data_IF_993097771456
#
_entry.id   IF_993097771456
#
_cell.length_a   1.000
_cell.length_b   1.000
_cell.length_c   1.000
_cell.angle_alpha   90.00
_cell.angle_beta   90.00
_cell.angle_gamma   90.00
#
_symmetry.space_group_name_H-M   'P 1'
#
loop_
_entity.id
_entity.type
_entity.pdbx_description
1 polymer ?
#
# COMPACT_ATOMS: atom_id res chain seq x y z
N UNK A 1 17.85 -30.25 -22.57
CA UNK A 1 17.60 -29.38 -21.80
C UNK A 1 16.06 -28.38 -22.28
N UNK A 2 15.56 -29.17 -21.23
CA UNK A 2 13.78 -27.75 -21.48
C UNK A 2 13.77 -26.66 -21.44
N UNK A 3 13.03 -26.04 -22.13
CA UNK A 3 13.35 -24.32 -22.09
C UNK A 3 13.18 -23.77 -20.47
N UNK A 4 13.67 -23.45 -20.26
CA UNK A 4 14.03 -22.78 -18.32
C UNK A 4 13.42 -21.98 -18.54
N UNK A 5 12.38 -21.85 -17.81
CA UNK A 5 11.14 -21.29 -17.46
C UNK A 5 11.25 -19.46 -17.01
N UNK A 6 10.62 -18.82 -17.91
CA UNK A 6 11.02 -17.29 -17.89
C UNK A 6 11.16 -16.73 -16.50
N UNK A 7 10.51 -17.40 -15.58
CA UNK A 7 10.67 -17.55 -14.37
C UNK A 7 12.49 -17.79 -13.69
N UNK A 8 12.39 -18.69 -13.92
CA UNK A 8 14.00 -19.54 -13.83
C UNK A 8 15.23 -18.29 -14.00
N UNK A 9 14.99 -17.49 -14.75
CA UNK A 9 15.53 -16.50 -15.94
C UNK A 9 15.72 -15.61 -15.07
N UNK A 10 14.26 -15.28 -14.71
CA UNK A 10 14.01 -13.93 -13.57
C UNK A 10 14.98 -14.53 -12.78
N UNK A 11 14.94 -15.10 -11.68
CA UNK A 11 15.34 -15.86 -10.42
C UNK A 11 16.87 -15.40 -10.44
N UNK A 12 17.34 -16.13 -11.41
CA UNK A 12 18.94 -15.90 -11.86
C UNK A 12 19.58 -14.65 -12.00
N UNK A 13 19.02 -13.71 -13.22
CA UNK A 13 19.12 -12.96 -13.74
C UNK A 13 18.83 -11.46 -13.19
N UNK A 14 17.78 -11.30 -12.72
CA UNK A 14 16.77 -10.79 -12.54
C UNK A 14 17.56 -9.69 -10.78
N UNK A 15 17.66 -8.52 -11.35
CA UNK A 15 17.73 -7.51 -9.81
C UNK A 15 16.78 -6.68 -9.46
N UNK A 16 16.61 -6.40 -8.24
CA UNK A 16 15.50 -5.95 -7.43
C UNK A 16 15.48 -4.33 -7.94
N UNK A 17 14.44 -3.89 -8.17
CA UNK A 17 14.83 -2.74 -9.22
C UNK A 17 14.14 -1.82 -7.73
N UNK A 18 15.66 -1.12 -7.54
CA UNK A 18 15.32 -0.25 -6.39
C UNK A 18 14.56 1.20 -6.81
N UNK A 19 14.14 1.95 -5.86
CA UNK A 19 13.23 3.48 -6.19
C UNK A 19 13.92 4.14 -6.41
N UNK A 20 14.00 5.10 -7.58
CA UNK A 20 14.37 5.81 -8.59
C UNK A 20 15.34 7.06 -7.37
N UNK A 21 14.67 7.28 -6.25
CA UNK A 21 15.76 7.93 -5.30
C UNK A 21 16.72 7.45 -4.58
N UNK A 22 17.07 6.03 -4.57
CA UNK A 22 18.55 5.05 -4.20
C UNK A 22 19.32 5.19 -5.16
N UNK A 23 20.32 6.30 -5.28
CA UNK A 23 21.14 6.15 -6.67
C UNK A 23 22.34 5.26 -6.11
N UNK A 24 22.23 3.63 -5.90
CA UNK A 24 23.12 2.63 -5.56
C UNK A 24 22.66 1.49 -6.48
N UNK A 25 23.65 0.76 -6.64
CA UNK A 25 23.11 -0.77 -6.90
C UNK A 25 22.38 -1.26 -5.97
N UNK A 26 21.65 -2.55 -6.15
CA UNK A 26 21.02 -3.26 -5.51
C UNK A 26 21.85 -3.87 -4.69
N UNK A 27 21.73 -4.33 -3.52
CA UNK A 27 22.42 -5.45 -2.91
C UNK A 27 21.80 -6.35 -2.29
N UNK A 28 22.74 -7.67 -2.27
CA UNK A 28 22.03 -9.21 -1.94
C UNK A 28 20.53 -8.40 -0.62
N UNK A 29 20.76 -7.66 0.49
CA UNK A 29 20.13 -7.20 1.72
C UNK A 29 19.06 -7.07 1.18
N UNK A 30 19.47 -5.71 -0.28
CA UNK A 30 17.47 -5.23 -0.67
C UNK A 30 16.87 -6.20 -1.19
N UNK A 31 17.22 -7.31 -1.51
CA UNK A 31 16.44 -8.60 -2.26
C UNK A 31 15.49 -9.53 -0.81
N UNK A 32 16.03 -9.34 0.64
CA UNK A 32 15.66 -9.89 1.85
C UNK A 32 14.82 -8.72 2.07
N UNK A 33 15.22 -7.18 2.34
CA UNK A 33 14.40 -6.36 2.81
C UNK A 33 12.79 -6.16 1.81
N UNK A 34 13.02 -6.18 0.34
CA UNK A 34 12.13 -5.68 -0.25
C UNK A 34 11.17 -7.00 -0.45
N UNK A 35 11.23 -8.18 0.32
CA UNK A 35 10.43 -8.90 0.39
C UNK A 35 9.37 -8.64 1.76
N UNK A 36 8.79 -8.58 2.10
CA UNK A 36 8.27 -8.47 3.16
C UNK A 36 7.54 -10.06 3.93
N UNK A 37 7.47 -10.21 4.97
CA UNK A 37 7.66 -11.50 5.82
C UNK A 37 6.19 -11.53 5.57
N UNK A 38 5.48 -10.97 4.47
CA UNK A 38 4.36 -11.31 4.00
C UNK A 38 4.09 -11.74 2.45
N UNK A 39 5.27 -11.38 2.01
CA UNK A 39 5.44 -11.42 0.00
C UNK A 39 5.13 -12.75 -0.07
N UNK A 40 3.57 -13.10 -0.57
CA UNK A 40 3.62 -14.45 -0.85
C UNK A 40 3.45 -14.76 -2.28
N UNK A 41 3.91 -14.28 -3.42
CA UNK A 41 3.73 -14.00 -4.59
C UNK A 41 5.00 -13.31 -5.24
N UNK A 42 5.90 -13.73 -5.64
CA UNK A 42 6.89 -13.53 -6.19
C UNK A 42 6.81 -12.33 -7.87
N UNK A 43 7.31 -11.15 -7.75
CA UNK A 43 6.79 -10.23 -8.96
C UNK A 43 6.05 -9.15 -8.50
N UNK A 44 5.58 -8.54 -7.02
CA UNK A 44 5.52 -7.52 -6.57
C UNK A 44 7.29 -6.61 -7.24
N UNK A 45 6.93 -5.68 -7.92
CA UNK A 45 8.52 -4.59 -8.82
C UNK A 45 8.27 -3.93 -7.15
N UNK A 46 7.37 -3.44 -5.94
CA UNK A 46 7.75 -2.86 -5.26
C UNK A 46 6.93 -3.80 -4.10
N UNK A 47 7.79 -3.75 -3.24
CA UNK A 47 7.18 -4.00 -1.88
C UNK A 47 6.28 -3.25 -1.21
N UNK A 48 5.52 -3.51 -0.51
CA UNK A 48 4.56 -3.00 0.42
C UNK A 48 5.30 -2.76 1.47
N UNK A 49 6.27 -1.65 1.14
CA UNK A 49 7.21 -1.10 2.35
C UNK A 49 7.01 -0.71 3.52
N UNK A 50 5.35 -0.28 3.89
CA UNK A 50 4.58 -0.46 5.19
C UNK A 50 5.03 -1.26 5.98
N UNK A 51 4.74 -2.75 4.91
CA UNK A 51 4.90 -3.80 5.91
C UNK A 51 6.05 -4.30 6.46
N UNK A 52 7.22 -3.60 6.03
CA UNK A 52 8.92 -3.78 6.51
C UNK A 52 8.77 -3.62 8.09
N UNK A 53 7.71 -2.95 8.40
CA UNK A 53 7.86 -2.70 10.28
C UNK A 53 7.24 -3.49 11.03
N UNK A 54 6.96 -4.69 10.43
CA UNK A 54 6.01 -6.08 10.83
C UNK A 54 6.82 -6.79 11.14
N UNK A 55 7.60 -7.58 11.58
CA UNK A 55 8.01 -9.08 12.58
C UNK A 55 7.71 -10.19 13.10
N UNK A 56 7.87 -10.84 12.59
CA UNK A 56 7.05 -12.58 13.25
C UNK A 56 6.79 -11.82 14.98
N UNK A 57 7.77 -11.29 15.54
CA UNK A 57 6.67 -11.12 17.05
C UNK A 57 6.45 -10.02 16.66
N UNK A 58 5.94 -9.37 16.27
CA UNK A 58 4.89 -8.13 16.10
C UNK A 58 3.87 -9.11 15.71
N UNK A 59 3.80 -9.73 14.64
CA UNK A 59 2.40 -9.89 14.50
C UNK A 59 2.07 -11.14 15.55
N UNK A 60 2.78 -12.16 15.90
CA UNK A 60 1.95 -12.73 17.25
C UNK A 60 1.63 -11.80 18.39
N UNK A 61 2.29 -11.31 18.43
CA UNK A 61 1.48 -9.99 19.93
C UNK A 61 0.22 -9.26 19.25
N UNK A 62 0.00 -9.47 18.04
CA UNK A 62 -1.38 -8.61 17.27
C UNK A 62 -2.25 -9.53 17.57
N UNK A 63 -1.94 -10.84 16.61
CA UNK A 63 -2.79 -12.01 17.17
C UNK A 63 -3.17 -12.28 18.29
N UNK A 64 -2.16 -12.51 19.29
CA UNK A 64 -2.84 -12.63 20.79
C UNK A 64 -3.59 -11.61 21.22
N UNK A 65 -3.51 -10.53 21.08
CA UNK A 65 -4.63 -9.53 21.33
C UNK A 65 -5.78 -9.32 20.40
N UNK A 66 -6.24 -10.36 19.53
CA UNK A 66 -7.57 -10.64 19.06
C UNK A 66 -7.50 -9.87 17.38
N UNK A 67 -6.03 -9.48 17.20
CA UNK A 67 -6.35 -8.98 15.66
C UNK A 67 -6.09 -9.56 14.42
N UNK A 68 -7.19 -9.89 13.57
CA UNK A 68 -7.45 -10.23 12.41
C UNK A 68 -6.57 -10.27 11.18
N UNK A 69 -5.32 -10.97 10.61
CA UNK A 69 -4.45 -10.52 9.65
C UNK A 69 -5.47 -11.14 8.40
N UNK A 70 -5.22 -10.37 7.14
CA UNK A 70 -5.74 -10.78 5.99
C UNK A 70 -5.00 -9.99 4.93
N UNK A 71 -4.97 -10.81 3.76
CA UNK A 71 -4.40 -10.53 2.51
C UNK A 71 -4.51 -10.05 1.31
N UNK A 72 -3.53 -9.19 0.91
CA UNK A 72 -4.12 -8.36 -1.00
C UNK A 72 -3.08 -8.42 -1.63
N UNK A 73 -3.35 -8.61 -2.89
CA UNK A 73 -1.95 -8.68 -3.42
C UNK A 73 -2.33 -7.29 -4.61
N UNK A 74 -1.74 -6.30 -4.37
CA UNK A 74 -1.79 -5.08 -5.88
C UNK A 74 0.09 -5.33 -6.58
N UNK A 75 -0.23 -5.55 -8.05
CA UNK A 75 0.90 -5.52 -8.82
C UNK A 75 1.38 -4.30 -9.13
N UNK A 76 2.35 -3.30 -8.40
CA UNK A 76 2.44 -1.71 -8.82
C UNK A 76 3.74 -1.95 -10.02
N UNK A 77 3.45 -1.18 -10.94
CA UNK A 77 4.35 -1.06 -12.34
C UNK A 77 5.35 0.22 -12.05
N UNK A 78 6.27 0.50 -12.59
CA UNK A 78 7.04 1.66 -12.18
C UNK A 78 6.66 3.00 -12.90
N UNK A 79 5.40 3.19 -13.04
CA UNK A 79 4.43 4.16 -13.15
C UNK A 79 3.66 4.76 -11.87
N UNK A 80 3.59 3.82 -10.55
CA UNK A 80 2.94 4.06 -9.52
C UNK A 80 4.16 4.94 -8.74
N UNK A 81 4.99 5.30 -8.71
CA UNK A 81 6.29 6.18 -8.07
C UNK A 81 6.51 7.66 -9.47
N UNK A 82 6.20 7.51 -10.32
CA UNK A 82 6.08 8.88 -11.07
C UNK A 82 5.85 9.78 -10.53
N UNK A 83 6.47 11.23 -11.15
CA UNK A 83 5.89 12.88 -10.08
C UNK A 83 4.49 12.81 -10.69
N UNK A 84 3.66 13.51 -9.92
CA UNK A 84 2.29 13.74 -10.99
C UNK A 84 3.20 14.88 -11.89
N UNK A 85 2.81 14.52 -12.91
CA UNK A 85 2.62 15.80 -14.15
C UNK A 85 1.73 16.79 -14.58
N UNK A 86 0.65 16.80 -14.16
CA UNK A 86 -0.60 17.22 -15.00
C UNK A 86 -1.17 18.31 -14.27
N UNK A 87 -1.31 19.28 -14.89
CA UNK A 87 -1.52 20.73 -14.26
C UNK A 87 -2.65 20.61 -13.25
N UNK A 88 -4.15 19.97 -13.70
CA UNK A 88 -4.67 19.62 -12.77
C UNK A 88 -4.51 17.83 -12.47
N UNK A 89 -5.17 17.79 -11.06
CA UNK A 89 -4.68 16.82 -10.07
C UNK A 89 -5.69 15.71 -11.01
N UNK A 90 -7.15 15.71 -11.80
CA UNK A 90 -7.89 15.20 -12.23
C UNK A 90 -7.95 14.58 -13.45
N UNK A 91 -6.96 14.94 -14.03
CA UNK A 91 -6.21 14.69 -15.13
C UNK A 91 -5.51 13.88 -15.20
N UNK A 92 -4.59 13.38 -13.81
CA UNK A 92 -3.13 12.27 -13.66
C UNK A 92 -4.23 10.58 -13.79
N UNK A 93 -3.58 10.04 -14.40
CA UNK A 93 -3.81 8.81 -15.10
C UNK A 93 -2.66 7.90 -14.83
N UNK A 94 -2.71 7.10 -13.58
CA UNK A 94 -2.26 6.04 -12.95
C UNK A 94 -2.24 5.11 -14.34
N UNK A 95 -0.65 4.27 -14.09
CA UNK A 95 -1.20 2.96 -15.17
C UNK A 95 -1.94 1.90 -14.41
N UNK A 96 -2.55 1.00 -15.13
CA UNK A 96 -3.63 -0.08 -14.85
C UNK A 96 -2.50 -1.03 -13.86
N UNK A 97 -2.57 -1.56 -12.96
CA UNK A 97 -2.22 -2.41 -11.81
C UNK A 97 -2.92 -3.68 -11.73
N UNK A 98 -2.44 -4.99 -11.57
CA UNK A 98 -3.00 -6.28 -11.39
C UNK A 98 -3.06 -6.55 -10.25
N UNK A 99 -4.29 -6.91 -9.92
CA UNK A 99 -4.67 -6.60 -8.05
C UNK A 99 -5.62 -7.82 -7.69
N UNK A 100 -5.42 -8.16 -6.48
CA UNK A 100 -6.41 -9.68 -6.29
C UNK A 100 -6.40 -9.50 -4.49
N UNK A 101 -8.17 -9.28 -4.56
CA UNK A 101 -8.43 -9.67 -2.93
C UNK A 101 -9.45 -11.18 -3.05
N UNK A 102 -8.36 -11.55 -2.54
CA UNK A 102 -9.09 -12.89 -1.99
C UNK A 102 -10.80 -13.30 -1.31
N UNK A 103 -11.85 -14.37 -1.23
CA UNK A 103 -12.67 -14.35 -0.55
C UNK A 103 -12.24 -14.47 1.08
N UNK A 104 -11.36 -14.87 1.41
CA UNK A 104 -10.83 -15.32 2.93
C UNK A 104 -10.87 -13.81 3.75
N UNK A 105 -9.88 -12.72 2.16
CA UNK A 105 -9.93 -11.57 2.92
C UNK A 105 -11.52 -10.29 3.32
N UNK A 106 -12.18 -10.83 2.14
CA UNK A 106 -13.84 -10.52 2.08
C UNK A 106 -14.32 -10.65 3.28
N UNK A 107 -14.21 -11.98 3.79
CA UNK A 107 -14.87 -12.92 4.57
C UNK A 107 -14.58 -12.19 6.28
N UNK A 108 -12.99 -11.94 6.32
CA UNK A 108 -12.42 -11.25 7.37
C UNK A 108 -12.91 -9.94 7.20
N UNK A 109 -12.94 -9.51 6.98
CA UNK A 109 -13.33 -8.22 6.66
C UNK A 109 -14.85 -7.42 7.14
N UNK A 110 -15.90 -8.66 6.28
CA UNK A 110 -17.30 -8.93 7.00
C UNK A 110 -16.87 -9.18 8.46
N UNK A 111 -16.70 -10.32 8.64
CA UNK A 111 -16.54 -10.37 10.41
C UNK A 111 -16.25 -9.02 11.09
N UNK A 112 -15.37 -8.81 10.72
CA UNK A 112 -14.64 -7.82 11.77
C UNK A 112 -15.69 -5.99 12.02
N UNK A 113 -16.34 -5.96 10.41
CA UNK A 113 -17.08 -4.82 10.96
C UNK A 113 -18.57 -5.47 11.22
N UNK A 114 -18.82 -6.39 11.24
CA UNK A 114 -20.20 -6.80 11.95
C UNK A 114 -20.03 -6.96 13.61
N UNK A 115 -18.58 -7.15 13.70
CA UNK A 115 -18.79 -6.86 15.53
C UNK A 115 -18.14 -5.97 15.87
N UNK A 116 -18.09 -4.58 15.23
CA UNK A 116 -18.05 -3.36 15.33
C UNK A 116 -16.26 -3.02 14.99
N UNK A 117 -15.18 -3.51 14.54
CA UNK A 117 -14.33 -3.52 15.16
C UNK A 117 -13.65 -3.02 13.41
N UNK A 118 -12.32 -3.00 12.92
CA UNK A 118 -11.79 -1.96 12.06
C UNK A 118 -10.92 -2.55 11.09
N UNK A 119 -11.05 -1.84 10.13
CA UNK A 119 -10.27 -2.29 8.93
C UNK A 119 -9.22 -2.04 8.80
N UNK A 120 -7.95 -2.06 9.41
CA UNK A 120 -6.52 -1.30 8.94
C UNK A 120 -5.61 -1.61 8.14
N UNK A 121 -5.39 -0.89 6.85
CA UNK A 121 -4.47 -0.93 5.64
C UNK A 121 -3.26 -0.95 5.94
N UNK A 122 -2.51 -1.94 5.83
CA UNK A 122 -1.13 -1.73 5.94
C UNK A 122 -0.24 -1.12 4.63
N UNK A 123 -0.45 0.15 4.49
CA UNK A 123 0.20 0.12 2.90
C UNK A 123 -0.62 1.11 1.47
N UNK A 124 -0.74 2.03 1.24
CA UNK A 124 -1.30 2.77 0.29
C UNK A 124 -1.95 1.31 -0.78
N UNK A 125 -1.21 0.28 -1.35
CA UNK A 125 -0.84 -0.21 -2.19
C UNK A 125 -2.23 -1.03 -2.00
N UNK A 126 -1.90 -1.30 -0.25
CA UNK A 126 -3.48 -2.04 0.34
C UNK A 126 -5.04 -1.28 0.01
N UNK A 127 -4.94 -0.28 0.45
CA UNK A 127 -5.94 0.61 0.30
C UNK A 127 -6.23 0.52 -0.83
N UNK A 128 -5.37 0.67 -2.10
CA UNK A 128 -6.08 0.87 -3.52
C UNK A 128 -7.00 -0.23 -4.36
N UNK A 129 -6.39 -1.85 -3.63
CA UNK A 129 -6.40 -2.88 -3.77
C UNK A 129 -7.89 -2.93 -3.10
N UNK A 130 -8.01 -2.63 -2.22
CA UNK A 130 -9.63 -2.85 -1.13
C UNK A 130 -10.32 -1.67 -1.61
N UNK A 131 -10.07 -1.00 -2.24
CA UNK A 131 -11.52 0.10 -2.36
C UNK A 131 -11.39 -0.26 -3.76
N UNK A 132 -10.52 -0.54 -4.52
CA UNK A 132 -11.17 -1.54 -5.94
C UNK A 132 -12.02 -2.39 -6.15
N UNK A 133 -11.80 -3.17 -4.89
CA UNK A 133 -12.90 -4.43 -4.62
C UNK A 133 -13.89 -4.05 -4.18
N UNK A 134 -14.22 -2.86 -3.21
CA UNK A 134 -15.24 -2.44 -2.66
C UNK A 134 -16.98 -2.28 -3.99
N UNK A 135 -17.60 -3.29 -3.37
CA UNK A 135 -18.73 -2.74 -4.21
C UNK A 135 -20.04 -2.36 -3.84
N UNK A 136 -20.23 -0.90 -4.33
CA UNK A 136 -21.27 -0.03 -3.55
C UNK A 136 -22.56 -0.47 -4.09
N UNK A 137 -23.24 -1.91 -4.74
CA UNK A 137 -24.42 -2.02 -4.80
C UNK A 137 -24.63 -3.15 -3.72
N UNK A 138 -23.33 -3.81 -3.19
CA UNK A 138 -23.38 -4.41 -2.19
C UNK A 138 -23.18 -4.04 -0.58
N UNK A 139 -22.66 -2.94 -0.40
CA UNK A 139 -22.32 -1.97 0.47
C UNK A 139 -21.39 -2.83 1.00
N UNK A 140 -20.36 -3.69 0.44
CA UNK A 140 -19.16 -4.25 0.38
C UNK A 140 -18.59 -4.54 0.02
N UNK A 141 -17.02 -5.79 0.50
CA UNK A 141 -16.28 -5.84 -0.24
C UNK A 141 -16.37 -7.15 -0.82
N UNK A 142 -16.45 -7.36 -1.91
CA UNK A 142 -16.46 -8.45 -3.14
C UNK A 142 -15.09 -8.93 -3.74
N UNK A 143 -15.14 -10.78 -3.38
CA UNK A 143 -13.77 -11.12 -3.64
C UNK A 143 -13.44 -10.82 -5.37
N UNK A 144 -12.13 -10.15 -5.67
CA UNK A 144 -12.17 -9.73 -6.71
C UNK A 144 -10.85 -10.33 -7.19
N UNK A 145 -10.65 -10.51 -8.81
CA UNK A 145 -9.39 -9.79 -9.49
C UNK A 145 -9.57 -9.40 -10.95
N UNK A 146 -8.20 -8.70 -11.21
CA UNK A 146 -8.20 -7.42 -12.15
C UNK A 146 -7.03 -6.50 -11.97
N UNK A 147 -7.30 -5.31 -13.18
CA UNK A 147 -6.75 -4.03 -13.01
C UNK A 147 -7.52 -2.85 -12.03
N UNK A 148 -6.69 -2.45 -11.67
CA UNK A 148 -7.21 -1.26 -11.26
C UNK A 148 -5.88 0.11 -11.61
N UNK A 149 -7.11 1.54 -11.78
CA UNK A 149 -6.51 2.56 -12.25
C UNK A 149 -6.71 3.80 -10.81
N UNK A 150 -7.35 3.40 -10.14
CA UNK A 150 -7.72 4.10 -9.32
C UNK A 150 -7.13 4.94 -8.50
N UNK A 151 -7.18 6.41 -8.75
CA UNK A 151 -6.55 7.76 -7.88
C UNK A 151 -7.29 8.18 -7.13
N UNK A 152 -6.48 7.98 -6.18
CA UNK A 152 -6.98 8.28 -5.13
C UNK A 152 -6.86 9.67 -4.43
N UNK A 153 -7.11 10.91 -4.72
CA UNK A 153 -7.33 12.90 -4.51
C UNK A 153 -8.02 12.85 -3.13
N UNK A 154 -7.38 14.06 -3.28
CA UNK A 154 -9.08 14.79 -1.82
C UNK A 154 -10.16 15.20 -2.29
N UNK A 155 -11.18 14.87 -1.80
CA UNK A 155 -12.64 14.62 -2.06
C UNK A 155 -13.03 13.29 -2.33
N UNK A 156 -11.97 11.86 -2.18
CA UNK A 156 -11.93 10.61 -2.42
C UNK A 156 -12.93 10.26 -1.05
N UNK A 157 -13.84 9.26 -1.02
CA UNK A 157 -14.49 8.87 -0.09
C UNK A 157 -14.23 7.29 -0.26
N UNK A 158 -13.48 7.19 1.29
CA UNK A 158 -13.12 6.16 1.56
C UNK A 158 -14.36 4.89 2.17
N UNK A 159 -14.34 4.00 1.87
CA UNK A 159 -15.34 2.71 2.37
C UNK A 159 -14.73 1.37 2.82
N UNK A 160 -13.85 1.36 2.15
CA UNK A 160 -12.97 -0.08 2.85
C UNK A 160 -11.81 -0.15 4.13
N UNK A 161 -11.53 1.06 3.96
CA UNK A 161 -10.51 1.06 5.13
C UNK A 161 -10.68 2.10 6.26
N UNK A 162 -10.88 1.98 7.50
CA UNK A 162 -11.08 2.84 8.81
C UNK A 162 -10.01 3.49 8.87
N UNK A 163 -8.88 2.60 9.41
CA UNK A 163 -7.29 3.42 9.49
C UNK A 163 -6.32 3.21 8.43
N UNK A 164 -5.06 3.76 8.39
CA UNK A 164 -4.40 3.53 7.07
C UNK A 164 -2.58 3.58 7.89
N UNK A 165 -2.12 2.36 8.31
CA UNK A 165 -0.68 2.31 8.33
C UNK A 165 -0.19 2.60 7.20
N UNK A 166 1.42 3.52 6.88
CA UNK A 166 1.91 3.79 5.67
C UNK A 166 3.37 4.32 6.07
N UNK A 167 4.28 4.62 4.75
CA UNK A 167 5.37 5.47 4.82
C UNK A 167 5.56 7.13 5.00
N UNK A 168 6.70 7.66 5.12
CA UNK A 168 6.28 9.12 4.91
C UNK A 168 6.59 9.44 3.07
N UNK A 169 5.49 10.10 2.53
CA UNK A 169 5.87 9.90 0.84
C UNK A 169 6.63 10.88 0.60
N UNK A 170 7.10 11.14 -0.75
CA UNK A 170 7.66 12.60 -1.66
C UNK A 170 6.62 13.30 -1.68
N UNK A 171 7.29 14.77 -1.64
CA UNK A 171 5.95 16.16 -1.93
C UNK A 171 5.60 15.65 -3.72
N UNK A 172 4.71 15.92 -3.38
CA UNK A 172 3.97 15.86 -4.96
C UNK A 172 3.79 14.60 -6.02
N UNK A 173 3.73 13.58 -4.90
CA UNK A 173 3.66 12.62 -5.14
C UNK A 173 1.73 12.06 -5.07
N UNK A 174 1.67 10.76 -5.94
CA UNK A 174 0.33 10.42 -5.79
C UNK A 174 -0.16 9.83 -4.37
N UNK A 175 1.03 9.19 -4.22
CA UNK A 175 0.70 8.81 -2.66
C UNK A 175 0.33 9.63 -1.30
N UNK A 176 0.58 10.75 -1.92
CA UNK A 176 1.07 11.65 -0.53
C UNK A 176 -0.49 12.17 -0.49
N UNK A 177 -0.86 12.10 -2.06
CA UNK A 177 -2.44 12.81 -2.45
C UNK A 177 -3.40 12.02 -1.67
N UNK A 178 -3.27 10.60 -1.96
CA UNK A 178 -3.77 9.81 -0.93
C UNK A 178 -3.86 9.30 0.22
N UNK A 179 -3.03 10.17 1.04
CA UNK A 179 -2.88 10.04 2.29
C UNK A 179 -3.42 11.08 2.93
N UNK A 180 -3.03 12.56 1.87
CA UNK A 180 -4.33 14.05 2.05
C UNK A 180 -5.48 13.26 1.89
N UNK A 181 -5.74 12.89 0.99
CA UNK A 181 -7.19 12.49 0.52
C UNK A 181 -7.99 11.71 2.31
N UNK A 182 -6.64 10.80 2.78
CA UNK A 182 -7.55 9.72 4.05
C UNK A 182 -7.69 10.65 4.96
N UNK A 183 -6.72 11.43 5.33
CA UNK A 183 -6.59 11.90 6.90
C UNK A 183 -6.82 13.72 7.02
N UNK A 184 -7.28 14.57 5.80
CA UNK A 184 -6.85 15.70 5.30
C UNK A 184 -5.71 16.38 5.16
N UNK A 185 -6.02 17.27 4.02
CA UNK A 185 -4.48 17.54 3.49
C UNK A 185 -4.23 18.42 4.82
N UNK A 186 -4.32 19.84 5.61
CA UNK A 186 -4.24 20.14 6.94
C UNK A 186 -3.20 19.58 7.81
N UNK A 187 -3.68 18.48 8.39
CA UNK A 187 -3.15 17.38 9.32
C UNK A 187 -2.20 16.78 8.62
N UNK A 188 -2.07 16.51 7.13
CA UNK A 188 -1.14 15.69 6.80
C UNK A 188 0.19 16.56 6.38
N UNK A 189 0.12 17.95 6.47
CA UNK A 189 1.13 18.96 6.00
C UNK A 189 1.80 19.52 7.54
N UNK A 190 0.60 19.29 8.69
CA UNK A 190 1.17 19.77 10.21
C UNK A 190 2.11 18.29 10.36
N UNK A 191 1.52 17.39 9.91
CA UNK A 191 2.79 15.46 10.53
C UNK A 191 3.99 15.82 10.09
N UNK A 192 3.86 16.45 8.49
CA UNK A 192 4.95 16.02 7.70
C UNK A 192 5.62 17.29 8.61
N UNK A 193 5.62 18.53 8.98
CA UNK A 193 6.23 19.66 9.29
C UNK A 193 7.06 19.12 10.99
N UNK A 194 6.00 18.27 11.51
CA UNK A 194 6.34 18.17 13.07
C UNK A 194 7.31 16.95 12.24
N UNK A 195 7.28 15.90 11.43
CA UNK A 195 8.37 14.73 11.53
C UNK A 195 9.39 15.29 10.79
N UNK A 196 9.71 16.79 9.69
CA UNK A 196 11.07 16.94 9.82
C UNK A 196 11.70 17.88 10.92
N UNK A 197 10.75 18.68 11.66
CA UNK A 197 11.34 18.95 12.96
C UNK A 197 12.12 18.41 13.93
N UNK A 198 11.54 17.20 13.69
CA UNK A 198 11.86 15.90 14.56
C UNK A 198 12.81 14.81 14.18
N UNK A 199 13.49 15.14 12.80
CA UNK A 199 14.15 14.41 12.84
C UNK A 199 13.73 12.99 12.34
N UNK A 200 12.57 12.70 11.59
CA UNK A 200 11.84 11.58 11.41
C UNK A 200 13.04 11.06 9.97
N UNK A 201 12.76 9.80 9.46
CA UNK A 201 13.13 9.64 8.33
C UNK A 201 12.01 9.41 7.45
N UNK A 202 12.52 9.85 6.09
CA UNK A 202 11.49 9.29 5.42
C UNK A 202 11.46 8.18 4.05
N UNK A 203 10.76 8.07 3.50
CA UNK A 203 10.39 7.11 2.17
C UNK A 203 10.91 5.65 2.35
N UNK A 204 10.74 4.60 1.61
CA UNK A 204 10.52 3.35 1.97
C UNK A 204 11.32 2.73 3.01
N UNK A 205 12.52 2.93 3.60
CA UNK A 205 13.00 2.30 4.69
C UNK A 205 12.93 3.66 5.94
N UNK A 206 12.20 4.69 5.60
CA UNK A 206 12.10 5.51 7.20
C UNK A 206 10.98 5.26 8.02
N UNK A 207 10.41 6.02 8.62
CA UNK A 207 9.63 5.80 10.21
C UNK A 207 8.40 5.34 9.15
N UNK A 208 7.15 5.37 9.85
CA UNK A 208 5.80 5.32 9.23
C UNK A 208 5.15 5.66 9.72
N UNK A 209 3.51 6.01 9.61
CA UNK A 209 2.35 6.53 10.19
C UNK A 209 1.43 5.67 10.19
N UNK A 210 0.71 6.21 11.48
CA UNK A 210 -0.36 5.88 11.53
C UNK A 210 -1.99 6.52 11.29
N UNK A 211 -2.34 6.59 10.17
CA UNK A 211 -3.42 7.77 10.21
C UNK A 211 -5.20 6.97 10.31
N UNK A 212 -6.02 7.96 10.85
CA UNK A 212 -7.36 7.69 11.16
C UNK A 212 -7.84 8.76 9.92
N UNK A 213 -9.15 8.23 9.73
CA UNK A 213 -9.89 8.74 8.63
C UNK A 213 -9.87 10.59 9.04
N UNK A 214 -9.98 11.78 8.56
CA UNK A 214 -10.33 13.00 8.59
C UNK A 214 -11.92 13.39 9.06
N UNK A 215 -11.95 14.17 9.89
CA UNK A 215 -13.39 15.24 9.57
C UNK A 215 -13.66 15.26 8.43
N UNK A 216 -14.66 15.09 7.76
CA UNK A 216 -14.98 15.53 6.39
C UNK A 216 -14.53 14.60 5.18
N UNK A 217 -14.07 13.15 5.40
CA UNK A 217 -13.57 11.80 4.64
C UNK A 217 -14.68 10.86 4.58
N UNK A 218 -16.18 11.59 5.07
CA UNK A 218 -17.17 10.82 4.90
C UNK A 218 -18.06 9.96 3.73
#
# INVERSE_FOLDING_TARGET
AGPQGAWELLERYGEVPLPPYIRRPAAPRDRERYQTVYARHPGAVAAPTAGLHFDPPLLQALEARGVGLAWVTLHVGAGTFQPVRAERVEEHRLHAEAFAVPEATCRRVAETRARGGRVVAVGTTAVRALESAWDEAAGALRPRRGETRLFIYPGYRFRAVDALLTNFHLPRSSLLMLVCAFAGREQVLAAYRHAVARGYRFFSYGDAMLLTRGEGAS
#
